data_IF_453656549777
#
_entry.id   IF_453656549777
#
_cell.length_a   1.000
_cell.length_b   1.000
_cell.length_c   1.000
_cell.angle_alpha   90.00
_cell.angle_beta   90.00
_cell.angle_gamma   90.00
#
_symmetry.space_group_name_H-M   'P 1'
#
loop_
_entity.id
_entity.type
_entity.pdbx_description
1 polymer ?
#
# COMPACT_ATOMS: atom_id res chain seq x y z
N UNK A 1 -32.07 5.79 -11.96
CA UNK A 1 -30.21 5.24 -12.35
C UNK A 1 -29.83 4.41 -10.80
N UNK A 2 -29.59 3.35 -10.96
CA UNK A 2 -29.21 2.61 -9.98
C UNK A 2 -28.40 3.54 -8.88
N UNK A 3 -28.28 3.49 -7.93
CA UNK A 3 -27.37 4.68 -7.28
C UNK A 3 -25.36 3.09 -7.07
N UNK A 4 -24.84 4.18 -7.01
CA UNK A 4 -23.22 3.52 -7.13
C UNK A 4 -23.00 2.07 -6.45
N UNK A 5 -23.58 2.88 -4.88
CA UNK A 5 -23.82 1.96 -3.78
C UNK A 5 -24.64 0.46 -4.14
N UNK A 6 -25.91 0.87 -4.65
CA UNK A 6 -26.87 -0.55 -5.12
C UNK A 6 -26.21 -0.91 -6.17
N UNK A 7 -25.12 -0.74 -6.95
CA UNK A 7 -24.52 -1.42 -8.14
C UNK A 7 -23.24 -2.09 -7.56
N UNK A 8 -22.62 -1.93 -6.34
CA UNK A 8 -21.25 -2.32 -5.31
C UNK A 8 -22.58 -3.23 -4.51
N UNK A 9 -23.18 -3.08 -4.07
CA UNK A 9 -24.04 -4.36 -3.28
C UNK A 9 -24.80 -5.65 -4.01
N UNK A 10 -24.91 -5.29 -5.28
CA UNK A 10 -25.38 -6.21 -6.29
C UNK A 10 -24.12 -7.19 -7.09
N UNK A 11 -23.17 -6.42 -7.54
CA UNK A 11 -22.18 -7.24 -7.67
C UNK A 11 -20.98 -8.10 -6.39
N UNK A 12 -21.22 -7.55 -5.57
CA UNK A 12 -20.34 -7.95 -4.35
C UNK A 12 -21.56 -9.36 -3.95
N UNK A 13 -22.64 -9.67 -3.92
CA UNK A 13 -23.59 -10.23 -4.01
C UNK A 13 -23.15 -11.47 -4.98
N UNK A 14 -23.10 -11.08 -6.13
CA UNK A 14 -22.94 -12.11 -7.25
C UNK A 14 -21.35 -12.75 -7.19
N UNK A 15 -20.48 -12.17 -6.66
CA UNK A 15 -18.90 -12.58 -6.70
C UNK A 15 -19.00 -13.45 -5.33
N UNK A 16 -19.34 -13.29 -4.06
CA UNK A 16 -19.26 -14.38 -3.33
C UNK A 16 -20.29 -15.77 -3.56
N UNK A 17 -20.91 -15.34 -4.19
CA UNK A 17 -21.86 -16.67 -5.24
C UNK A 17 -20.97 -17.21 -6.28
N UNK A 18 -20.16 -16.97 -6.66
CA UNK A 18 -18.75 -16.68 -7.83
C UNK A 18 -17.58 -17.89 -6.94
N UNK A 19 -17.10 -16.95 -5.72
CA UNK A 19 -16.38 -17.73 -5.19
C UNK A 19 -16.22 -18.74 -4.95
N UNK A 20 -17.69 -19.23 -3.64
CA UNK A 20 -18.21 -20.16 -3.17
C UNK A 20 -18.23 -21.59 -4.11
N UNK A 21 -18.57 -20.94 -5.18
CA UNK A 21 -18.72 -22.37 -6.65
C UNK A 21 -17.23 -22.53 -7.18
N UNK A 22 -16.11 -20.96 -7.76
CA UNK A 22 -15.10 -21.54 -7.52
C UNK A 22 -14.08 -22.24 -6.40
N UNK A 23 -14.07 -21.75 -5.01
CA UNK A 23 -13.91 -22.72 -4.14
C UNK A 23 -14.37 -24.31 -4.44
N UNK A 24 -14.96 -24.86 -4.76
CA UNK A 24 -16.14 -26.15 -5.10
C UNK A 24 -15.33 -26.76 -6.12
N UNK A 25 -15.47 -25.48 -6.98
CA UNK A 25 -14.67 -26.42 -8.77
C UNK A 25 -13.10 -26.55 -8.23
N UNK A 26 -12.33 -25.78 -7.59
CA UNK A 26 -11.00 -26.32 -7.05
C UNK A 26 -11.26 -27.38 -6.38
N UNK A 27 -11.92 -27.59 -5.14
CA UNK A 27 -11.43 -28.81 -4.61
C UNK A 27 -12.16 -30.09 -5.14
N UNK A 28 -13.20 -29.84 -6.61
CA UNK A 28 -13.35 -30.78 -7.14
C UNK A 28 -12.04 -31.09 -7.86
N UNK A 29 -11.39 -30.09 -8.34
CA UNK A 29 -10.31 -30.74 -9.89
C UNK A 29 -9.34 -31.22 -8.33
N UNK A 30 -8.73 -30.97 -7.51
CA UNK A 30 -7.69 -31.76 -6.40
C UNK A 30 -8.17 -33.24 -5.81
N UNK A 31 -10.19 -33.57 -6.07
CA UNK A 31 -10.39 -34.41 -5.63
C UNK A 31 -10.60 -35.62 -6.67
N UNK A 32 -10.73 -34.87 -8.18
CA UNK A 32 -11.16 -36.00 -8.90
C UNK A 32 -9.28 -36.31 -9.82
N UNK A 33 -9.01 -37.62 -9.72
CA UNK A 33 -8.13 -37.79 -10.02
C UNK A 33 -7.78 -38.14 -12.27
N UNK A 34 -9.13 -36.87 -12.40
CA UNK A 34 -9.19 -36.98 -13.71
C UNK A 34 -8.39 -35.79 -14.81
N UNK A 35 -7.32 -36.49 -15.36
CA UNK A 35 -6.46 -35.72 -16.40
C UNK A 35 -7.15 -34.07 -17.00
N UNK A 36 -7.55 -33.37 -16.19
CA UNK A 36 -7.30 -31.79 -16.82
C UNK A 36 -6.01 -31.72 -17.27
N UNK A 37 -6.65 -30.68 -18.19
CA UNK A 37 -4.95 -30.25 -19.21
C UNK A 37 -4.56 -29.23 -18.04
N UNK A 38 -3.30 -29.48 -18.02
CA UNK A 38 -2.97 -28.61 -16.76
C UNK A 38 -3.19 -26.87 -17.05
N UNK A 39 -3.44 -26.56 -18.11
CA UNK A 39 -3.44 -25.24 -18.63
C UNK A 39 -5.18 -24.60 -18.26
N UNK A 40 -6.08 -25.13 -17.90
CA UNK A 40 -7.54 -24.86 -17.64
C UNK A 40 -7.20 -24.86 -15.95
N UNK A 41 -6.56 -25.80 -15.62
CA UNK A 41 -6.39 -25.50 -13.73
C UNK A 41 -5.24 -24.42 -13.63
N UNK A 42 -4.52 -24.30 -14.25
CA UNK A 42 -3.66 -23.05 -13.86
C UNK A 42 -4.22 -21.62 -14.51
N UNK A 43 -5.37 -21.80 -15.49
CA UNK A 43 -6.39 -20.74 -15.80
C UNK A 43 -7.63 -20.29 -14.39
N UNK A 44 -7.80 -21.44 -14.23
CA UNK A 44 -8.88 -21.26 -13.14
C UNK A 44 -8.45 -20.56 -11.59
N UNK A 45 -7.12 -21.36 -11.67
CA UNK A 45 -5.83 -21.16 -10.25
C UNK A 45 -5.86 -19.30 -10.16
N UNK A 46 -5.66 -18.75 -11.64
CA UNK A 46 -5.07 -17.22 -11.97
C UNK A 46 -6.79 -16.34 -11.37
N UNK A 47 -7.53 -17.04 -12.24
CA UNK A 47 -8.97 -16.68 -12.15
C UNK A 47 -9.78 -16.71 -10.83
N UNK A 48 -9.16 -17.64 -9.89
CA UNK A 48 -10.07 -17.76 -8.56
C UNK A 48 -9.20 -16.78 -7.76
N UNK A 49 -7.64 -16.48 -8.16
CA UNK A 49 -7.23 -15.35 -7.31
C UNK A 49 -7.30 -14.14 -7.27
N UNK A 50 -7.29 -13.83 -9.01
CA UNK A 50 -8.11 -12.39 -9.27
C UNK A 50 -9.83 -11.95 -8.40
N UNK A 51 -10.34 -13.27 -8.16
CA UNK A 51 -11.88 -13.42 -8.05
C UNK A 51 -11.97 -12.84 -6.27
N UNK A 52 -11.06 -13.95 -5.86
CA UNK A 52 -10.53 -13.05 -4.49
C UNK A 52 -9.96 -11.59 -4.04
N UNK A 53 -9.57 -11.22 -4.83
CA UNK A 53 -8.82 -10.21 -4.43
C UNK A 53 -10.00 -8.72 -4.89
N UNK A 54 -10.69 -8.99 -6.26
CA UNK A 54 -11.90 -8.08 -6.56
C UNK A 54 -12.77 -8.28 -4.85
N UNK A 55 -13.38 -9.66 -4.67
CA UNK A 55 -14.04 -9.62 -3.74
C UNK A 55 -13.69 -8.70 -2.17
N UNK A 56 -12.82 -8.92 -2.07
CA UNK A 56 -11.88 -8.67 -0.82
C UNK A 56 -11.78 -6.73 -0.92
N UNK A 57 -11.45 -6.21 -2.02
CA UNK A 57 -11.79 -4.67 -2.61
C UNK A 57 -13.53 -4.32 -2.81
N UNK A 58 -14.06 -4.94 -2.72
CA UNK A 58 -15.94 -4.58 -2.70
C UNK A 58 -16.35 -4.73 -1.59
N UNK A 59 -15.93 -5.92 -0.48
CA UNK A 59 -16.19 -5.80 0.88
C UNK A 59 -15.37 -4.47 1.58
N UNK A 60 -14.07 -4.34 1.33
CA UNK A 60 -13.66 -3.52 1.88
C UNK A 60 -14.69 -2.04 1.60
N UNK A 61 -15.11 -1.92 0.74
CA UNK A 61 -15.98 -0.82 0.07
C UNK A 61 -15.24 0.64 -0.09
N UNK A 62 -13.16 0.30 -0.03
CA UNK A 62 -12.81 1.10 -0.44
C UNK A 62 -11.82 1.35 -1.88
N UNK A 63 -11.58 2.54 -2.31
CA UNK A 63 -10.94 2.99 -2.73
C UNK A 63 -9.41 3.70 -2.89
N UNK A 64 -8.63 3.37 -3.53
CA UNK A 64 -7.58 3.79 -3.01
C UNK A 64 -6.60 4.06 -4.37
N UNK A 65 -6.31 5.75 -3.87
CA UNK A 65 -5.69 6.07 -4.74
C UNK A 65 -4.65 6.23 -4.74
N UNK A 66 -3.33 6.39 -5.14
CA UNK A 66 -1.30 6.51 -5.22
C UNK A 66 -1.14 7.50 -5.80
N UNK A 67 -0.88 8.88 -5.31
CA UNK A 67 -0.24 9.84 -5.97
C UNK A 67 1.08 9.68 -5.86
N UNK A 68 2.17 9.72 -6.62
CA UNK A 68 3.58 9.68 -7.27
C UNK A 68 4.23 10.55 -7.94
N UNK A 69 5.40 11.30 -7.72
CA UNK A 69 6.02 12.35 -8.07
C UNK A 69 7.21 12.90 -7.62
N UNK A 70 7.91 13.83 -8.15
CA UNK A 70 8.97 14.50 -7.55
C UNK A 70 8.83 15.23 -6.64
N UNK A 71 9.55 15.39 -5.59
CA UNK A 71 9.64 16.62 -4.53
C UNK A 71 9.31 17.86 -5.62
N UNK A 72 8.11 18.94 -4.94
CA UNK A 72 7.47 19.94 -5.00
C UNK A 72 7.49 20.42 -6.66
N UNK A 73 6.72 18.79 -6.96
CA UNK A 73 5.80 19.11 -8.11
C UNK A 73 4.37 19.58 -7.49
N UNK A 74 4.30 19.72 -6.28
CA UNK A 74 2.92 20.26 -6.16
C UNK A 74 2.01 19.09 -6.33
N UNK A 75 2.30 18.10 -5.54
CA UNK A 75 1.25 16.80 -5.01
C UNK A 75 0.53 17.00 -3.66
N UNK A 76 0.94 17.98 -2.93
CA UNK A 76 0.05 18.29 -1.71
C UNK A 76 -0.80 19.74 -1.87
N UNK A 77 -0.75 20.04 -3.07
CA UNK A 77 -1.68 21.33 -3.15
C UNK A 77 -2.62 20.71 -4.13
N UNK A 78 -2.11 19.30 -5.19
CA UNK A 78 -3.16 18.77 -5.87
C UNK A 78 -4.44 18.29 -4.74
N UNK A 79 -4.03 17.44 -4.09
CA UNK A 79 -4.82 16.62 -2.93
C UNK A 79 -5.48 17.57 -2.24
N UNK A 80 -4.86 18.77 -1.59
CA UNK A 80 -5.47 19.68 -1.07
C UNK A 80 -7.19 20.25 -1.82
N UNK A 81 -6.78 21.10 -3.16
CA UNK A 81 -7.61 21.56 -4.07
C UNK A 81 -9.01 20.18 -4.12
N UNK A 82 -8.24 19.03 -4.75
CA UNK A 82 -9.30 17.69 -4.65
C UNK A 82 -10.09 17.71 -3.27
N UNK A 83 -9.81 17.54 -2.29
CA UNK A 83 -10.57 17.52 -1.34
C UNK A 83 -11.35 18.74 -1.17
N UNK A 84 -10.92 18.98 -1.44
CA UNK A 84 -11.34 21.03 -1.00
C UNK A 84 -11.27 21.19 0.33
N UNK A 85 -10.50 20.62 0.84
CA UNK A 85 -9.39 20.93 2.44
C UNK A 85 -8.34 20.86 2.49
N UNK A 86 -7.45 21.53 3.47
CA UNK A 86 -6.31 21.87 3.73
C UNK A 86 -5.37 20.74 4.71
N UNK A 87 -5.61 19.36 4.18
CA UNK A 87 -5.46 18.45 4.93
C UNK A 87 -3.77 18.22 5.05
N UNK A 88 -3.14 17.92 4.10
CA UNK A 88 -1.74 18.43 3.91
C UNK A 88 -1.14 19.67 3.99
N UNK A 89 0.32 19.70 4.81
CA UNK A 89 0.85 21.25 4.77
C UNK A 89 1.57 21.29 3.48
N UNK A 90 0.95 22.62 3.02
CA UNK A 90 1.53 23.10 1.72
C UNK A 90 2.31 23.80 1.86
N UNK A 91 4.00 23.98 2.38
CA UNK A 91 4.60 25.08 3.00
C UNK A 91 5.56 24.85 1.74
N UNK A 92 6.73 25.44 1.49
CA UNK A 92 7.68 25.47 0.25
C UNK A 92 8.60 24.87 0.75
N UNK A 93 9.19 24.48 2.12
CA UNK A 93 10.05 23.40 2.45
C UNK A 93 9.62 21.91 2.17
N UNK A 94 10.40 20.93 2.73
CA UNK A 94 9.67 19.30 2.54
C UNK A 94 8.90 19.13 3.75
N UNK A 95 7.93 19.13 3.00
CA UNK A 95 6.67 18.56 3.76
C UNK A 95 6.28 16.95 4.17
N UNK A 96 6.36 16.35 3.06
CA UNK A 96 5.84 14.98 2.82
C UNK A 96 7.31 14.03 2.47
N UNK A 97 7.99 13.82 3.06
CA UNK A 97 8.89 12.73 3.19
C UNK A 97 8.63 11.16 3.45
N UNK A 98 7.26 10.94 4.15
CA UNK A 98 6.68 9.82 5.10
C UNK A 98 5.91 9.59 4.25
N UNK A 99 5.27 8.43 4.04
CA UNK A 99 4.15 7.99 3.62
C UNK A 99 3.10 8.42 4.11
N UNK A 100 2.26 9.14 3.31
CA UNK A 100 1.13 9.40 3.91
C UNK A 100 -0.20 8.96 3.24
N UNK A 101 -1.32 8.62 4.01
CA UNK A 101 -2.61 7.86 3.66
C UNK A 101 -3.45 8.95 4.71
N UNK A 102 -4.28 9.03 4.05
CA UNK A 102 -5.64 9.88 3.76
C UNK A 102 -7.11 9.11 3.63
N UNK A 103 -7.71 9.20 4.93
CA UNK A 103 -8.78 7.99 5.16
C UNK A 103 -10.00 9.00 5.45
N UNK A 104 -10.77 8.43 4.94
CA UNK A 104 -12.10 9.15 5.14
C UNK A 104 -12.95 8.54 6.75
N UNK A 105 -13.15 10.12 7.29
CA UNK A 105 -13.92 9.98 8.57
C UNK A 105 -15.58 9.96 8.32
N UNK A 106 -16.47 9.09 8.93
CA UNK A 106 -17.84 9.42 8.95
C UNK A 106 -18.20 10.60 9.33
N UNK A 107 -17.59 11.18 10.82
CA UNK A 107 -17.95 12.06 11.74
C UNK A 107 -16.39 12.62 11.55
N UNK A 108 -16.92 14.03 12.59
CA UNK A 108 -15.75 15.03 12.66
C UNK A 108 -14.95 13.95 14.38
N UNK A 109 -16.04 13.60 15.24
CA UNK A 109 -15.26 12.81 16.34
C UNK A 109 -14.61 11.52 16.01
N UNK A 110 -14.53 11.15 14.78
CA UNK A 110 -13.56 9.60 14.24
C UNK A 110 -12.21 10.17 13.08
N UNK A 111 -12.19 11.68 13.58
CA UNK A 111 -10.92 12.11 13.04
C UNK A 111 -9.64 11.82 14.04
N UNK A 112 -8.86 11.07 13.62
CA UNK A 112 -7.29 10.52 13.76
C UNK A 112 -6.32 10.98 12.97
N UNK A 113 -5.36 11.25 13.99
CA UNK A 113 -3.79 11.18 13.85
C UNK A 113 -3.09 10.58 13.89
N UNK A 114 -2.27 9.20 13.13
CA UNK A 114 -1.73 8.52 13.72
C UNK A 114 -0.21 8.44 13.19
N UNK A 115 0.87 8.49 14.11
CA UNK A 115 1.97 8.75 13.32
C UNK A 115 2.60 7.42 13.85
N UNK A 116 3.21 6.70 12.77
CA UNK A 116 3.57 6.01 12.67
C UNK A 116 5.35 5.91 12.99
N UNK A 117 6.11 5.40 13.76
CA UNK A 117 7.58 5.20 14.10
C UNK A 117 8.43 4.44 13.53
N UNK A 118 9.70 3.94 12.91
CA UNK A 118 10.17 2.87 12.39
C UNK A 118 10.75 2.33 13.70
N UNK A 119 10.45 1.04 13.81
CA UNK A 119 10.81 -0.04 14.85
C UNK A 119 12.56 -0.12 14.83
N UNK A 120 13.63 -0.89 15.94
CA UNK A 120 14.50 -0.50 15.82
C UNK A 120 15.17 -1.78 14.49
N UNK A 121 14.27 -3.07 14.52
CA UNK A 121 14.90 -4.25 13.61
C UNK A 121 14.15 -3.51 11.74
N UNK A 122 13.65 -2.48 12.12
CA UNK A 122 13.44 -1.55 10.65
C UNK A 122 14.01 -1.24 9.92
N UNK A 123 14.72 -0.04 11.00
CA UNK A 123 15.76 0.67 10.96
C UNK A 123 17.22 0.08 10.29
N UNK A 124 17.81 -1.33 11.05
CA UNK A 124 18.44 -1.71 11.20
C UNK A 124 18.38 -2.38 9.58
N UNK A 125 17.22 -3.20 9.13
CA UNK A 125 17.26 -3.37 7.94
C UNK A 125 17.57 -2.27 6.88
N UNK A 126 16.52 -1.13 7.07
CA UNK A 126 16.93 0.17 5.67
C UNK A 126 18.31 0.49 5.87
N UNK A 127 19.37 0.47 7.27
CA UNK A 127 20.38 0.83 7.18
C UNK A 127 21.60 -0.53 6.26
N UNK A 128 20.81 -1.78 6.56
CA UNK A 128 21.85 -2.95 5.43
C UNK A 128 21.27 -2.65 4.10
N UNK A 129 20.07 -2.38 4.09
CA UNK A 129 19.48 -2.21 2.48
C UNK A 129 20.72 -0.59 1.88
N UNK A 130 20.79 0.74 2.48
CA UNK A 130 21.56 1.48 1.93
C UNK A 130 22.68 1.33 1.68
N UNK A 131 23.84 0.02 2.75
CA UNK A 131 24.57 -0.44 3.02
C UNK A 131 25.35 -1.52 1.35
N UNK A 132 24.11 -1.88 1.06
CA UNK A 132 23.93 -2.99 0.09
C UNK A 132 24.05 -2.08 -1.48
N UNK A 133 23.03 -1.49 -1.13
CA UNK A 133 23.02 -0.60 -2.23
C UNK A 133 24.25 0.45 -2.90
N UNK A 134 25.05 0.52 -1.49
CA UNK A 134 26.22 1.42 -1.98
C UNK A 134 27.27 0.59 -2.65
N UNK A 135 27.24 -1.04 -2.36
CA UNK A 135 27.81 -1.52 -2.85
C UNK A 135 27.59 -2.46 -4.45
N UNK A 136 26.52 -2.01 -5.14
CA UNK A 136 25.76 -1.67 -5.82
C UNK A 136 26.38 -1.06 -6.99
N UNK A 137 25.89 -0.81 -8.66
CA UNK A 137 26.16 -0.19 -9.54
C UNK A 137 25.03 1.34 -9.26
N UNK A 138 25.37 2.38 -8.68
CA UNK A 138 25.02 3.09 -8.67
C UNK A 138 25.70 4.61 -9.55
N UNK A 139 24.71 5.60 -9.99
CA UNK A 139 25.07 6.65 -10.30
C UNK A 139 26.23 7.27 -8.81
N UNK A 140 27.20 8.56 -9.39
CA UNK A 140 27.80 9.43 -8.38
C UNK A 140 27.40 9.97 -7.73
N UNK A 141 26.31 10.16 -8.04
CA UNK A 141 25.33 11.64 -7.55
C UNK A 141 24.55 10.61 -6.22
N UNK A 142 23.84 9.71 -6.98
CA UNK A 142 22.80 8.64 -6.06
C UNK A 142 23.75 7.99 -4.70
N UNK A 143 25.16 7.67 -5.15
CA UNK A 143 25.85 7.42 -4.30
C UNK A 143 25.62 7.64 -3.21
N UNK A 144 26.38 9.04 -3.43
CA UNK A 144 26.79 10.94 -2.30
C UNK A 144 25.52 10.53 -1.54
N UNK A 145 24.14 10.58 -2.19
CA UNK A 145 23.11 11.24 -1.66
C UNK A 145 22.52 10.06 -0.80
N UNK A 146 22.51 8.56 -0.85
CA UNK A 146 22.75 7.47 0.15
C UNK A 146 23.59 7.16 0.88
N UNK A 147 24.87 7.57 0.57
CA UNK A 147 26.16 8.00 1.63
C UNK A 147 25.87 9.04 2.85
N UNK A 148 25.22 9.81 2.60
CA UNK A 148 25.03 10.97 3.42
C UNK A 148 23.82 10.56 4.53
N UNK A 149 23.02 9.87 3.63
CA UNK A 149 21.59 9.69 4.47
C UNK A 149 22.22 8.35 4.98
N UNK A 150 22.75 7.27 4.68
CA UNK A 150 23.52 6.38 5.57
C UNK A 150 24.36 6.83 6.73
N UNK A 151 24.98 7.92 6.72
CA UNK A 151 26.35 8.16 8.15
C UNK A 151 25.11 9.11 9.05
N UNK A 152 24.55 9.66 8.95
CA UNK A 152 23.23 10.54 9.34
C UNK A 152 22.40 9.79 10.25
N UNK A 153 22.01 8.66 9.06
CA UNK A 153 21.14 7.66 10.28
C UNK A 153 21.87 7.16 11.63
N UNK A 154 23.20 6.86 11.12
CA UNK A 154 24.26 5.98 12.17
C UNK A 154 24.60 7.00 13.06
N UNK A 155 24.62 8.57 12.56
CA UNK A 155 25.31 9.51 14.17
C UNK A 155 23.85 9.74 15.05
N UNK A 156 22.44 9.61 14.32
CA UNK A 156 21.80 9.99 15.22
C UNK A 156 21.07 8.67 16.05
N UNK A 157 21.49 7.43 15.41
CA UNK A 157 21.04 6.25 16.08
C UNK A 157 20.61 6.10 17.30
N UNK A 158 21.69 6.22 18.44
CA UNK A 158 21.48 6.52 19.50
C UNK A 158 20.39 7.50 20.18
N UNK A 159 19.87 8.03 19.71
CA UNK A 159 18.76 9.09 20.17
C UNK A 159 18.04 8.77 19.43
N UNK A 160 17.63 8.13 18.36
CA UNK A 160 16.39 7.28 17.89
C UNK A 160 15.80 6.00 18.58
N UNK A 161 17.35 5.45 19.38
CA UNK A 161 16.97 4.41 20.35
C UNK A 161 16.26 4.52 21.81
N UNK A 162 16.36 5.53 21.87
CA UNK A 162 16.07 6.37 22.87
C UNK A 162 14.72 6.78 23.08
N UNK A 163 14.19 7.07 21.52
CA UNK A 163 12.69 7.52 21.82
C UNK A 163 11.78 6.19 20.98
N UNK A 164 12.43 5.52 21.08
CA UNK A 164 11.80 4.07 20.33
C UNK A 164 11.65 3.28 21.79
N UNK A 165 12.03 3.54 23.51
CA UNK A 165 11.83 2.56 24.54
C UNK A 165 10.53 2.76 25.32
N UNK A 166 9.93 4.11 24.62
CA UNK A 166 8.77 4.60 25.37
C UNK A 166 7.29 3.74 24.50
#
# INVERSE_FOLDING_TARGET
MATWLETCQQQLARLEVTSVLADRLVTLCNKTGVDLSPEIVKKLTIEHGRLNLQLERLQANRFEVAVIGLEKAGKSALLNAWLGQEILPSARERCTFTSTEIWSAQTEQDQLLFIQYYTKEEIGKLQQQRKDALYGTLNDKERKEIQEDFDDTEKNLNAIYEFTKQ
#
